data_IF_749158063778
#
_entry.id   IF_749158063778
#
_cell.length_a   1.000
_cell.length_b   1.000
_cell.length_c   1.000
_cell.angle_alpha   90.00
_cell.angle_beta   90.00
_cell.angle_gamma   90.00
#
_symmetry.space_group_name_H-M   'P 1'
#
loop_
_entity.id
_entity.type
_entity.pdbx_description
1 polymer ?
#
# COMPACT_ATOMS: atom_id res chain seq x y z
N UNK A 1 -2.58 10.73 -12.89
CA UNK A 1 -3.11 10.17 -11.73
C UNK A 1 -4.56 10.20 -11.45
N UNK A 2 -5.02 9.11 -11.52
CA UNK A 2 -6.37 8.83 -11.05
C UNK A 2 -7.12 8.35 -10.19
N UNK A 3 -6.49 8.78 -8.61
CA UNK A 3 -6.86 8.39 -7.55
C UNK A 3 -6.55 9.87 -6.65
N UNK A 4 -7.18 11.17 -5.91
CA UNK A 4 -7.41 11.97 -5.73
C UNK A 4 -6.56 12.09 -4.53
N UNK A 5 -5.70 11.05 -3.76
CA UNK A 5 -5.29 10.74 -2.37
C UNK A 5 -4.15 10.53 -2.38
N UNK A 6 -3.51 9.93 -3.81
CA UNK A 6 -1.86 9.25 -4.27
C UNK A 6 -0.72 10.93 -3.60
N UNK A 7 -1.29 11.96 -3.83
CA UNK A 7 -0.76 12.78 -3.30
C UNK A 7 0.01 13.02 -1.78
N UNK A 8 -1.16 12.43 -1.17
CA UNK A 8 -1.29 12.47 0.10
C UNK A 8 -0.43 11.08 0.88
N UNK A 9 -0.94 9.86 0.20
CA UNK A 9 -0.12 8.89 0.47
C UNK A 9 1.52 9.01 0.46
N UNK A 10 2.03 9.81 -0.80
CA UNK A 10 3.33 10.19 -0.96
C UNK A 10 3.95 11.25 0.41
N UNK A 11 3.29 12.44 0.51
CA UNK A 11 3.43 12.82 1.63
C UNK A 11 3.50 12.27 2.77
N UNK A 12 2.53 11.29 3.35
CA UNK A 12 2.90 10.18 4.54
C UNK A 12 3.74 9.36 4.10
N UNK A 13 3.81 9.03 2.96
CA UNK A 13 5.22 7.95 3.00
C UNK A 13 6.66 8.62 3.02
N UNK A 14 6.20 9.82 2.49
CA UNK A 14 8.08 10.65 3.17
C UNK A 14 8.06 10.96 4.87
N UNK A 15 6.96 10.99 5.08
CA UNK A 15 6.96 11.60 6.68
C UNK A 15 7.75 10.60 7.28
N UNK A 16 6.66 9.38 7.62
CA UNK A 16 7.32 8.18 8.11
C UNK A 16 8.59 7.65 7.74
N UNK A 17 9.18 7.72 6.66
CA UNK A 17 10.53 7.51 6.23
C UNK A 17 11.61 8.48 6.94
N UNK A 18 11.03 9.64 6.63
CA UNK A 18 12.07 10.82 7.36
C UNK A 18 11.81 10.40 9.46
N UNK A 19 10.83 9.88 9.67
CA UNK A 19 11.10 9.49 10.89
C UNK A 19 11.72 8.40 11.35
N UNK A 20 12.35 7.44 10.29
CA UNK A 20 13.13 5.88 10.48
C UNK A 20 12.49 4.74 10.62
N UNK A 21 11.09 4.82 9.97
CA UNK A 21 9.95 3.79 9.65
C UNK A 21 10.37 3.23 8.53
N UNK A 22 10.20 1.94 8.49
CA UNK A 22 10.10 1.03 6.98
C UNK A 22 8.76 1.52 6.43
N UNK A 23 9.34 1.87 5.20
CA UNK A 23 7.99 1.83 4.38
C UNK A 23 8.06 1.04 3.21
N UNK A 24 7.03 0.80 2.73
CA UNK A 24 6.95 0.16 1.09
C UNK A 24 5.78 1.10 0.61
N UNK A 25 6.10 1.44 -0.88
CA UNK A 25 4.73 1.84 -1.06
C UNK A 25 4.65 1.13 -2.88
N UNK A 26 3.23 1.06 -3.10
CA UNK A 26 2.86 0.57 -4.18
C UNK A 26 2.07 1.18 -4.64
N UNK A 27 2.39 1.30 -6.07
CA UNK A 27 1.12 2.04 -7.35
C UNK A 27 0.55 1.26 -8.20
N UNK A 28 -1.05 0.97 -8.16
CA UNK A 28 -1.46 0.62 -9.21
C UNK A 28 -1.84 1.41 -10.28
N UNK A 29 -1.37 1.46 -11.69
CA UNK A 29 -1.35 2.62 -12.61
C UNK A 29 -2.73 2.33 -12.74
N UNK A 30 -3.81 3.48 -13.16
CA UNK A 30 -5.11 3.52 -13.55
C UNK A 30 -6.18 3.46 -12.20
N UNK A 31 -5.83 2.69 -11.10
CA UNK A 31 -6.92 2.60 -10.12
C UNK A 31 -7.44 4.01 -9.79
N UNK A 32 -8.78 3.80 -9.53
CA UNK A 32 -9.26 5.27 -8.99
C UNK A 32 -9.42 4.79 -7.50
N UNK A 33 -9.29 5.83 -6.69
CA UNK A 33 -10.07 5.75 -5.74
C UNK A 33 -10.83 4.79 -5.31
N UNK A 34 -10.68 4.07 -3.38
CA UNK A 34 -11.67 2.91 -3.09
C UNK A 34 -11.59 2.03 -4.05
N UNK A 35 -10.23 1.52 -5.39
CA UNK A 35 -10.63 0.41 -6.17
C UNK A 35 -10.65 -1.07 -5.05
N UNK A 36 -10.35 -0.79 -4.13
CA UNK A 36 -9.96 -2.14 -3.53
C UNK A 36 -11.59 -2.76 -3.10
N UNK A 37 -12.26 -2.24 -3.16
CA UNK A 37 -13.96 -2.67 -2.75
C UNK A 37 -14.86 -3.54 -4.12
N UNK A 38 -13.38 -3.68 -5.13
CA UNK A 38 -14.09 -4.32 -6.05
C UNK A 38 -13.28 -5.76 -6.19
N UNK A 39 -12.95 -5.67 -5.26
CA UNK A 39 -11.77 -7.83 -4.77
C UNK A 39 -12.68 -8.40 -5.57
N UNK A 40 -13.81 -9.11 -5.28
CA UNK A 40 -14.38 -9.82 -6.06
C UNK A 40 -14.65 -9.77 -7.94
N UNK A 41 -14.62 -8.54 -8.87
CA UNK A 41 -14.50 -8.62 -10.11
C UNK A 41 -13.55 -8.15 -10.80
N UNK A 42 -12.51 -7.53 -9.76
CA UNK A 42 -11.01 -7.11 -11.06
C UNK A 42 -9.99 -7.26 -9.97
N UNK A 43 -9.22 -7.88 -10.66
CA UNK A 43 -7.80 -8.86 -10.60
C UNK A 43 -6.72 -7.85 -10.13
N UNK A 44 -7.14 -6.50 -10.02
CA UNK A 44 -5.43 -5.47 -9.53
C UNK A 44 -6.43 -5.38 -8.33
N UNK A 45 -7.71 -5.34 -8.12
CA UNK A 45 -8.31 -4.86 -6.53
C UNK A 45 -8.01 -6.38 -5.59
N UNK A 46 -8.26 -7.53 -6.12
CA UNK A 46 -7.68 -8.39 -5.54
C UNK A 46 -6.24 -8.93 -5.58
N UNK A 47 -5.65 -8.14 -6.43
CA UNK A 47 -4.02 -8.42 -6.30
C UNK A 47 -3.68 -7.37 -5.09
N UNK A 48 -4.22 -6.11 -5.02
CA UNK A 48 -3.89 -5.32 -3.99
C UNK A 48 -4.10 -5.78 -2.42
N UNK A 49 -4.85 -6.30 -2.26
CA UNK A 49 -5.25 -7.10 -0.62
C UNK A 49 -3.65 -8.34 -0.34
N UNK A 50 -3.69 -8.95 -1.94
CA UNK A 50 -2.65 -10.33 -1.39
C UNK A 50 -1.30 -9.61 -0.95
N UNK A 51 -0.84 -8.13 -1.98
CA UNK A 51 -0.11 -7.62 -1.93
C UNK A 51 0.29 -6.98 -0.36
N UNK A 52 -1.09 -6.83 0.25
CA UNK A 52 -0.94 -5.85 1.61
C UNK A 52 -1.09 -7.14 2.98
N UNK A 53 -1.30 -8.20 2.28
CA UNK A 53 -0.97 -9.10 3.30
C UNK A 53 -0.16 -10.24 3.39
N UNK A 54 0.67 -10.01 2.05
CA UNK A 54 2.48 -10.54 1.85
C UNK A 54 2.94 -9.65 2.83
N UNK A 55 2.97 -8.43 2.84
CA UNK A 55 3.60 -7.04 3.59
C UNK A 55 3.13 -7.50 5.30
N UNK A 56 2.24 -7.28 5.43
CA UNK A 56 2.02 -7.99 6.64
C UNK A 56 2.25 -9.17 7.43
N UNK A 57 2.52 -10.65 6.52
CA UNK A 57 3.14 -11.62 7.38
C UNK A 57 4.52 -11.43 6.95
N UNK A 58 5.73 -10.89 5.85
CA UNK A 58 6.96 -10.41 6.23
C UNK A 58 7.25 -9.26 7.43
N UNK A 59 6.32 -8.31 7.78
CA UNK A 59 6.93 -7.53 9.30
C UNK A 59 6.42 -8.47 10.01
N UNK A 60 5.70 -9.10 10.57
CA UNK A 60 4.83 -9.81 11.84
C UNK A 60 6.04 -11.04 12.02
N UNK A 61 6.27 -11.65 10.68
CA UNK A 61 7.64 -12.95 10.83
C UNK A 61 8.83 -12.46 10.97
N UNK A 62 9.28 -11.08 10.81
CA UNK A 62 10.70 -10.40 11.04
C UNK A 62 11.06 -10.41 12.65
N UNK A 63 9.78 -9.73 13.44
CA UNK A 63 9.93 -9.07 14.63
C UNK A 63 10.21 -7.74 13.96
N UNK A 64 10.21 -6.60 15.23
CA UNK A 64 10.51 -5.57 15.10
C UNK A 64 12.14 -5.61 15.19
N UNK A 65 12.88 -4.52 14.38
CA UNK A 65 14.07 -4.69 14.77
C UNK A 65 14.02 -3.98 16.16
N UNK A 66 15.86 -4.27 16.68
CA UNK A 66 15.75 -3.89 17.86
C UNK A 66 16.18 -2.40 18.24
#
# INVERSE_FOLDING_TARGET
MRDVLAEQSYLMAGRLMAAGNAVRIQVYPGAPHSFIEAASVSRVAAQAIEDGAHWLREALTVGPAP
#
